data_IF_924847320016
#
_entry.id   IF_924847320016
#
_cell.length_a   1.000
_cell.length_b   1.000
_cell.length_c   1.000
_cell.angle_alpha   90.00
_cell.angle_beta   90.00
_cell.angle_gamma   90.00
#
_symmetry.space_group_name_H-M   'P 1'
#
loop_
_entity.id
_entity.type
_entity.pdbx_description
1 polymer ?
#
# COMPACT_ATOMS: atom_id res chain seq x y z
N UNK A 1 -13.54 3.87 -10.89
CA UNK A 1 -12.69 4.42 -9.93
C UNK A 1 -12.43 3.00 -8.95
N UNK A 2 -10.86 2.27 -9.19
CA UNK A 2 -10.50 1.27 -8.07
C UNK A 2 -9.36 2.12 -7.10
N UNK A 3 -9.85 1.77 -6.04
CA UNK A 3 -8.99 3.02 -4.99
C UNK A 3 -8.42 1.58 -4.04
N UNK A 4 -8.26 1.07 -4.72
CA UNK A 4 -7.94 -0.58 -3.40
C UNK A 4 -6.33 -0.99 -4.20
N UNK A 5 -5.66 -1.05 -2.99
CA UNK A 5 -4.44 -1.44 -3.58
C UNK A 5 -4.44 -2.73 -2.49
N UNK A 6 -3.76 -4.31 -3.65
CA UNK A 6 -3.65 -5.49 -2.97
C UNK A 6 -2.44 -5.14 -2.41
N UNK A 7 -2.22 -5.63 -1.35
CA UNK A 7 -0.70 -6.01 -0.63
C UNK A 7 -0.40 -7.42 -0.29
N UNK A 8 0.84 -7.69 -0.34
CA UNK A 8 0.93 -9.38 0.05
C UNK A 8 2.14 -9.28 0.80
N UNK A 9 2.47 -9.63 2.02
CA UNK A 9 3.55 -9.70 2.82
C UNK A 9 3.72 -11.38 3.15
N UNK A 10 5.12 -11.64 3.47
CA UNK A 10 5.25 -12.87 4.11
C UNK A 10 5.20 -12.73 5.84
N UNK A 11 4.19 -13.45 6.49
CA UNK A 11 4.23 -13.88 8.07
C UNK A 11 4.19 -14.90 8.14
N UNK A 12 5.04 -15.56 8.95
CA UNK A 12 4.86 -17.49 9.73
C UNK A 12 5.23 -17.57 8.35
N UNK A 13 5.84 -17.95 7.19
CA UNK A 13 5.79 -18.87 6.35
C UNK A 13 4.25 -18.76 5.14
N UNK A 14 3.27 -18.08 5.59
CA UNK A 14 2.46 -17.61 4.99
C UNK A 14 3.07 -16.22 3.92
N UNK A 15 1.76 -16.52 2.69
CA UNK A 15 1.82 -15.24 1.74
C UNK A 15 0.25 -14.94 2.57
N UNK A 16 0.32 -13.82 3.41
CA UNK A 16 -0.67 -13.38 3.12
C UNK A 16 -1.07 -11.95 2.37
N UNK A 17 -2.97 -11.87 2.08
CA UNK A 17 -3.34 -10.51 1.64
C UNK A 17 -3.89 -9.81 1.79
N UNK A 18 -3.57 -8.38 2.09
CA UNK A 18 -4.95 -7.45 2.66
C UNK A 18 -5.01 -6.29 1.62
N UNK A 19 -5.97 -5.94 2.19
CA UNK A 19 -6.75 -4.53 1.23
C UNK A 19 -6.59 -3.77 1.95
N UNK A 20 -5.80 -2.83 1.21
CA UNK A 20 -5.45 -1.14 1.56
C UNK A 20 -6.41 -0.39 1.14
N UNK A 21 -6.70 0.76 1.70
CA UNK A 21 -7.43 1.58 1.14
C UNK A 21 -6.74 3.03 0.80
N UNK A 22 -6.68 3.59 -0.06
CA UNK A 22 -5.99 5.08 -0.11
C UNK A 22 -6.48 5.71 0.47
N UNK A 23 -5.87 6.91 1.12
CA UNK A 23 -6.90 8.14 1.89
C UNK A 23 -6.23 9.40 1.68
N UNK A 24 -5.21 8.70 1.32
CA UNK A 24 -4.33 10.53 0.74
C UNK A 24 -3.35 9.97 -0.43
N UNK A 25 -2.70 11.20 -1.05
CA UNK A 25 -1.30 11.33 -2.10
C UNK A 25 -0.38 12.27 -1.54
N UNK A 26 0.13 11.97 -1.31
CA UNK A 26 1.28 12.97 -0.96
C UNK A 26 2.12 13.33 -2.32
N UNK A 27 2.03 14.25 -3.47
CA UNK A 27 2.96 14.04 -4.47
C UNK A 27 4.07 14.88 -3.85
N UNK A 28 4.16 15.88 -3.16
CA UNK A 28 5.82 16.25 -2.48
C UNK A 28 6.70 15.40 -2.22
N UNK A 29 6.41 14.42 -1.27
CA UNK A 29 6.82 13.22 -0.73
C UNK A 29 7.25 11.90 -1.90
N UNK A 30 6.54 12.01 -2.87
CA UNK A 30 6.32 10.91 -3.41
C UNK A 30 5.70 9.47 -3.13
N UNK A 31 4.80 9.72 -2.01
CA UNK A 31 3.93 8.55 -1.48
C UNK A 31 2.87 8.48 -1.33
N UNK A 32 1.69 7.62 -0.91
CA UNK A 32 0.75 7.23 -1.01
C UNK A 32 0.47 6.73 0.56
N UNK A 33 -0.40 6.96 0.82
CA UNK A 33 -1.01 6.94 2.43
C UNK A 33 -2.47 6.39 1.99
N UNK A 34 -2.21 5.07 2.72
CA UNK A 34 -2.99 3.98 2.86
C UNK A 34 -3.59 3.92 4.53
N UNK A 35 -4.61 3.25 4.31
CA UNK A 35 -5.24 2.69 5.91
C UNK A 35 -5.46 1.17 5.57
N UNK A 36 -5.16 0.21 6.47
CA UNK A 36 -5.41 -1.36 6.28
C UNK A 36 -6.95 -1.44 7.11
N UNK A 37 -7.46 -2.42 7.25
CA UNK A 37 -8.64 -2.94 7.36
C UNK A 37 -8.58 -2.67 9.20
N UNK A 38 -7.60 -2.53 9.79
CA UNK A 38 -7.53 -2.27 11.25
C UNK A 38 -7.83 -0.79 11.77
N UNK A 39 -7.17 -0.17 10.38
CA UNK A 39 -7.81 1.35 10.39
C UNK A 39 -5.62 2.12 11.05
N UNK A 40 -4.79 0.75 10.78
CA UNK A 40 -3.78 1.86 10.77
C UNK A 40 -3.25 2.48 9.21
N UNK A 41 -2.50 3.65 9.96
CA UNK A 41 -1.73 3.60 8.13
C UNK A 41 -0.49 3.28 8.12
N UNK A 42 -0.35 3.80 6.82
CA UNK A 42 0.75 2.84 5.91
C UNK A 42 1.38 3.68 5.20
N UNK A 43 2.44 4.38 5.16
CA UNK A 43 3.04 5.19 4.14
C UNK A 43 3.61 4.55 3.01
N UNK A 44 3.43 4.73 1.95
CA UNK A 44 3.85 3.53 0.58
C UNK A 44 4.68 4.95 -0.53
N UNK A 45 6.26 4.81 -0.25
CA UNK A 45 6.66 5.46 -0.97
C UNK A 45 7.06 5.21 -2.62
N UNK A 46 6.83 5.81 -3.59
CA UNK A 46 7.31 5.69 -5.18
C UNK A 46 8.68 5.04 -5.49
N UNK A 47 9.49 5.32 -4.90
CA UNK A 47 11.24 4.73 -4.67
C UNK A 47 10.60 3.03 -4.70
N UNK A 48 10.18 2.84 -3.81
CA UNK A 48 9.72 1.28 -4.13
C UNK A 48 9.00 0.96 -5.15
N UNK A 49 8.44 1.61 -6.09
CA UNK A 49 7.75 1.09 -6.98
C UNK A 49 8.52 0.55 -8.48
N UNK A 50 8.98 -0.57 -8.71
CA UNK A 50 9.81 -1.07 -10.19
C UNK A 50 8.29 -1.25 -11.13
N UNK A 51 8.12 -0.21 -11.64
CA UNK A 51 7.77 -0.77 -13.12
C UNK A 51 7.94 -1.49 -13.98
N UNK A 52 7.69 -3.17 -13.90
CA UNK A 52 7.58 -3.91 -14.77
C UNK A 52 7.01 -3.88 -16.14
N UNK A 53 7.67 -3.26 -17.26
CA UNK A 53 6.99 -3.10 -18.52
C UNK A 53 6.89 -4.05 -19.37
#
# INVERSE_FOLDING_TARGET
MCNDIKSFYHEDGYLLSSYMTVIDIDPLNSAVICTDAFHNKVTLQFSNIIDVI
#
